data_IF_850001382696
#
_entry.id   IF_850001382696
#
_cell.length_a   1.000
_cell.length_b   1.000
_cell.length_c   1.000
_cell.angle_alpha   90.00
_cell.angle_beta   90.00
_cell.angle_gamma   90.00
#
_symmetry.space_group_name_H-M   'P 1'
#
loop_
_entity.id
_entity.type
_entity.pdbx_description
1 polymer ?
#
# COMPACT_ATOMS: atom_id res chain seq x y z
N UNK A 1 23.34 25.38 -8.79
CA UNK A 1 23.84 23.87 -8.14
C UNK A 1 24.77 23.28 -9.25
N UNK A 2 24.78 23.31 -10.06
CA UNK A 2 26.02 22.62 -11.49
C UNK A 2 26.98 24.02 -11.41
N UNK A 3 27.23 24.71 -11.03
CA UNK A 3 28.08 25.46 -10.59
C UNK A 3 28.91 25.18 -9.80
N UNK A 4 28.20 25.27 -8.41
CA UNK A 4 28.67 24.26 -6.91
C UNK A 4 29.11 23.30 -6.70
N UNK A 5 28.87 21.99 -7.87
CA UNK A 5 29.24 20.69 -7.63
C UNK A 5 29.30 20.06 -9.24
N UNK A 6 30.65 19.97 -9.76
CA UNK A 6 30.56 19.72 -10.73
C UNK A 6 30.60 17.96 -11.09
N UNK A 7 29.53 17.74 -12.18
CA UNK A 7 29.44 16.31 -11.90
C UNK A 7 27.86 15.96 -11.29
N UNK A 8 27.41 16.80 -11.40
CA UNK A 8 25.97 16.69 -10.44
C UNK A 8 25.21 16.63 -11.11
N UNK A 9 23.94 15.01 -11.92
CA UNK A 9 23.13 14.81 -12.50
C UNK A 9 21.79 15.81 -12.35
N UNK A 10 20.79 16.29 -13.11
CA UNK A 10 19.36 16.61 -12.95
C UNK A 10 19.02 16.04 -13.45
N UNK A 11 18.01 15.69 -12.69
CA UNK A 11 16.87 14.54 -13.31
C UNK A 11 15.43 15.26 -13.00
N UNK A 12 14.67 15.92 -14.09
CA UNK A 12 13.39 17.34 -13.89
C UNK A 12 12.40 15.84 -14.10
N UNK A 13 11.56 15.96 -13.08
CA UNK A 13 10.12 15.40 -13.36
C UNK A 13 9.23 16.93 -13.44
N UNK A 14 7.94 16.52 -14.05
CA UNK A 14 6.79 17.53 -14.28
C UNK A 14 5.65 17.03 -13.29
N UNK A 15 5.80 15.47 -13.20
CA UNK A 15 4.87 15.06 -12.25
C UNK A 15 5.46 14.62 -10.85
N UNK A 16 4.47 14.15 -9.94
CA UNK A 16 5.34 12.84 -9.11
C UNK A 16 5.45 11.49 -9.14
N UNK A 17 5.05 11.29 -9.80
CA UNK A 17 5.04 9.91 -10.65
C UNK A 17 6.34 10.11 -11.63
N UNK A 18 6.08 10.96 -12.17
CA UNK A 18 7.63 10.65 -13.42
C UNK A 18 8.73 10.93 -11.85
N UNK A 19 8.72 11.85 -11.23
CA UNK A 19 9.94 11.85 -9.94
C UNK A 19 9.47 10.43 -9.56
N UNK A 20 8.61 9.59 -9.35
CA UNK A 20 9.57 8.52 -8.82
C UNK A 20 9.84 7.41 -9.19
N UNK A 21 9.62 7.40 -10.64
CA UNK A 21 9.98 6.41 -11.97
C UNK A 21 11.20 6.61 -12.04
N UNK A 22 11.50 7.74 -12.09
CA UNK A 22 13.11 8.08 -12.40
C UNK A 22 13.91 8.17 -10.90
N UNK A 23 13.51 8.42 -9.57
CA UNK A 23 13.92 8.04 -8.33
C UNK A 23 14.05 6.83 -7.97
N UNK A 24 13.42 5.41 -9.04
CA UNK A 24 13.41 4.37 -8.70
C UNK A 24 14.80 3.79 -9.45
N UNK A 25 14.69 4.21 -10.88
CA UNK A 25 15.84 3.45 -11.97
C UNK A 25 16.74 4.13 -11.55
N UNK A 26 17.15 5.86 -11.01
CA UNK A 26 18.26 6.60 -11.17
C UNK A 26 19.16 6.40 -9.52
N UNK A 27 18.27 5.83 -8.62
CA UNK A 27 18.51 6.08 -7.08
C UNK A 27 19.17 7.23 -6.89
N UNK A 28 18.64 8.62 -7.23
CA UNK A 28 19.03 9.59 -7.00
C UNK A 28 19.35 10.34 -5.20
N UNK A 29 20.65 11.00 -4.80
CA UNK A 29 20.41 11.19 -3.64
C UNK A 29 19.38 11.99 -2.93
N UNK A 30 18.94 13.13 -3.51
CA UNK A 30 17.83 13.68 -3.38
C UNK A 30 17.06 13.88 -4.12
N UNK A 31 15.68 14.43 -3.76
CA UNK A 31 14.65 14.41 -5.07
C UNK A 31 14.24 15.75 -4.37
N UNK A 32 13.96 16.75 -5.07
CA UNK A 32 13.31 18.40 -4.45
C UNK A 32 12.09 18.13 -5.15
N UNK A 33 10.74 18.62 -4.32
CA UNK A 33 9.31 18.58 -4.16
C UNK A 33 8.85 19.95 -3.92
N UNK A 34 8.35 21.20 -5.37
CA UNK A 34 7.77 22.47 -5.41
C UNK A 34 6.56 21.85 -4.57
N UNK A 35 6.28 22.74 -3.56
CA UNK A 35 5.05 22.86 -2.46
C UNK A 35 4.11 22.68 -3.12
N UNK A 36 3.40 23.26 -4.33
CA UNK A 36 2.44 22.89 -4.72
C UNK A 36 2.16 21.29 -5.09
N UNK A 37 2.99 20.54 -5.41
CA UNK A 37 2.74 19.21 -5.43
C UNK A 37 3.07 18.46 -4.28
N UNK A 38 3.63 18.90 -3.26
CA UNK A 38 3.16 18.57 -1.49
C UNK A 38 2.01 18.44 -0.85
N UNK A 39 1.11 19.33 -1.65
CA UNK A 39 -0.20 19.70 -1.14
C UNK A 39 -1.50 18.93 -1.94
N UNK A 40 -0.73 17.52 -3.01
CA UNK A 40 -2.14 16.83 -3.91
C UNK A 40 -2.20 15.60 -2.78
N UNK A 41 -3.24 15.12 -2.79
CA UNK A 41 -3.73 13.69 -2.53
C UNK A 41 -2.44 12.81 -2.82
N UNK A 42 -2.24 12.65 -3.81
CA UNK A 42 -1.16 11.89 -4.58
C UNK A 42 0.26 12.15 -3.90
N UNK A 43 0.55 12.63 -3.49
CA UNK A 43 1.76 13.00 -2.26
C UNK A 43 1.94 12.25 -1.03
N UNK A 44 0.66 12.23 -0.76
CA UNK A 44 0.34 11.38 0.45
C UNK A 44 0.87 10.00 0.42
N UNK A 45 -0.36 9.55 -0.84
CA UNK A 45 0.26 7.96 -1.38
C UNK A 45 2.06 7.77 -2.00
N UNK A 46 2.70 8.66 -2.12
CA UNK A 46 3.81 8.93 -2.88
C UNK A 46 5.14 9.04 -1.91
N UNK A 47 4.51 9.61 -0.71
CA UNK A 47 5.49 9.62 0.38
C UNK A 47 5.79 7.97 1.20
N UNK A 48 4.61 7.07 1.02
CA UNK A 48 4.83 6.02 1.15
C UNK A 48 5.91 5.00 0.03
N UNK A 49 5.78 5.19 -1.15
CA UNK A 49 6.97 4.78 -2.00
C UNK A 49 7.87 5.62 -1.93
N UNK A 50 8.46 6.92 -1.79
CA UNK A 50 9.18 7.57 -1.20
C UNK A 50 10.04 6.83 -0.24
N UNK A 51 9.60 6.60 1.03
CA UNK A 51 10.16 6.09 1.88
C UNK A 51 10.80 4.62 1.45
N UNK A 52 10.55 4.15 0.35
CA UNK A 52 11.09 3.15 0.17
C UNK A 52 11.93 3.08 -0.94
N UNK A 53 12.22 4.04 -1.39
CA UNK A 53 13.47 4.30 -2.34
C UNK A 53 14.47 5.20 -1.17
N UNK A 54 15.87 4.67 -1.02
CA UNK A 54 17.36 5.10 -0.34
C UNK A 54 16.97 6.49 -1.01
N UNK A 55 16.08 7.52 -1.01
CA UNK A 55 16.35 8.98 -1.50
C UNK A 55 15.66 9.59 -0.91
N UNK A 56 16.43 10.91 -0.60
CA UNK A 56 16.30 12.26 0.35
C UNK A 56 15.17 12.94 -0.18
N UNK A 57 14.16 13.41 0.06
CA UNK A 57 12.61 14.08 -0.21
C UNK A 57 13.27 15.64 0.22
N UNK A 58 12.87 16.19 -0.45
CA UNK A 58 12.85 17.86 0.13
C UNK A 58 12.35 18.72 -0.54
N UNK A 59 11.19 19.34 0.19
CA UNK A 59 10.21 20.25 -0.43
C UNK A 59 10.75 21.84 0.12
N UNK A 60 10.53 22.20 -1.51
CA UNK A 60 11.31 23.27 -1.97
C UNK A 60 9.48 24.37 -1.71
N UNK A 61 9.39 25.52 -1.12
CA UNK A 61 8.29 25.91 -0.53
C UNK A 61 8.50 27.25 -1.23
N UNK A 62 7.44 28.02 -1.48
CA UNK A 62 7.39 29.77 -2.00
C UNK A 62 7.35 30.62 -1.34
N UNK A 63 7.12 30.14 -0.19
CA UNK A 63 7.20 31.56 0.58
C UNK A 63 8.06 31.04 2.05
N UNK A 64 8.58 31.57 3.03
CA UNK A 64 8.94 31.67 4.19
C UNK A 64 7.75 31.97 5.43
N UNK A 65 6.25 32.38 4.65
CA UNK A 65 5.38 32.07 5.87
C UNK A 65 4.38 31.05 5.17
N UNK A 66 4.40 30.19 4.33
CA UNK A 66 3.18 29.47 3.86
C UNK A 66 3.91 28.21 4.71
N UNK A 67 2.06 27.58 5.50
CA UNK A 67 2.07 26.88 6.43
C UNK A 67 2.48 25.48 5.87
N UNK A 68 3.53 24.99 6.90
CA UNK A 68 3.92 23.59 6.24
C UNK A 68 2.95 22.19 6.14
N UNK A 69 2.93 22.02 5.42
CA UNK A 69 2.55 20.47 5.40
C UNK A 69 2.51 19.71 5.94
N UNK A 70 3.54 19.85 7.31
CA UNK A 70 3.49 18.70 8.41
C UNK A 70 2.20 18.97 9.33
N UNK A 71 1.80 19.84 9.44
CA UNK A 71 -0.06 20.03 10.11
C UNK A 71 -0.93 19.40 9.19
N UNK A 72 -0.95 19.40 8.18
CA UNK A 72 -1.82 18.53 7.23
C UNK A 72 -1.65 16.95 7.74
N UNK A 73 -0.12 16.34 7.48
CA UNK A 73 -0.35 15.14 7.45
C UNK A 73 0.52 14.21 8.52
N UNK A 74 0.19 13.64 9.63
CA UNK A 74 1.25 12.83 10.62
C UNK A 74 2.04 12.01 10.11
N UNK A 75 2.00 11.57 8.54
CA UNK A 75 3.03 10.98 8.16
C UNK A 75 4.42 11.65 7.21
N UNK A 76 4.60 13.17 7.47
CA UNK A 76 5.90 13.89 7.43
C UNK A 76 6.59 13.69 8.61
N UNK A 77 6.23 13.14 9.91
CA UNK A 77 7.44 13.08 11.02
C UNK A 77 8.07 11.93 11.15
N UNK A 78 7.52 10.68 9.88
CA UNK A 78 8.05 9.61 10.09
C UNK A 78 9.05 9.13 8.84
N UNK A 79 10.28 8.58 9.30
CA UNK A 79 11.29 8.14 8.11
C UNK A 79 11.94 8.63 6.74
N UNK A 80 11.10 9.36 6.50
CA UNK A 80 11.27 10.04 5.30
C UNK A 80 12.41 11.63 4.55
N UNK A 81 12.80 12.06 6.17
CA UNK A 81 13.89 12.98 6.45
C UNK A 81 13.85 14.50 5.57
N UNK A 82 12.36 14.50 5.63
CA UNK A 82 11.83 15.87 4.85
C UNK A 82 12.66 17.19 5.50
N UNK A 83 13.13 17.49 4.28
CA UNK A 83 13.68 18.88 5.05
C UNK A 83 13.12 19.92 3.73
N UNK A 84 12.99 21.60 4.51
CA UNK A 84 11.73 22.36 3.71
C UNK A 84 13.05 22.98 3.61
N UNK A 85 12.88 24.08 2.26
CA UNK A 85 13.83 24.92 1.55
C UNK A 85 12.93 26.19 1.25
N UNK A 86 13.29 27.23 0.87
CA UNK A 86 12.54 28.68 0.48
C UNK A 86 13.12 28.88 -1.06
N UNK A 87 11.82 29.26 -1.68
CA UNK A 87 12.62 29.85 -3.20
C UNK A 87 13.43 31.21 -2.70
N UNK A 88 13.02 31.89 -1.35
CA UNK A 88 13.97 32.98 -0.95
C UNK A 88 15.14 32.87 -0.51
N UNK A 89 16.05 31.55 -0.10
CA UNK A 89 16.82 31.59 0.55
C UNK A 89 18.18 31.79 -0.85
N UNK A 90 19.10 32.18 -0.25
CA UNK A 90 20.08 32.52 -1.15
C UNK A 90 20.80 31.31 -1.75
N UNK A 91 21.38 31.67 -2.60
CA UNK A 91 22.39 30.23 -3.80
C UNK A 91 23.50 29.51 -2.54
N UNK A 92 24.33 30.32 -1.41
CA UNK A 92 25.11 30.33 -0.63
C UNK A 92 24.41 29.26 0.57
N UNK A 93 23.09 30.20 1.10
CA UNK A 93 22.44 29.16 2.32
C UNK A 93 22.11 27.51 1.60
N UNK A 94 21.40 27.52 0.57
CA UNK A 94 21.17 26.21 0.34
C UNK A 94 22.55 25.59 -0.25
N UNK A 95 23.39 25.52 -0.48
CA UNK A 95 25.49 24.92 -0.46
C UNK A 95 25.11 24.63 1.01
N UNK A 96 25.38 25.17 1.58
CA UNK A 96 25.15 25.09 3.15
C UNK A 96 24.16 24.10 3.11
N UNK A 97 22.67 23.75 3.25
CA UNK A 97 21.87 23.13 3.56
C UNK A 97 22.10 21.85 2.81
N UNK A 98 22.73 21.84 1.85
CA UNK A 98 23.53 20.65 0.78
C UNK A 98 24.24 19.83 1.51
N UNK A 99 25.19 20.53 1.94
CA UNK A 99 26.52 20.22 2.57
C UNK A 99 25.80 19.35 3.87
N UNK A 100 25.56 19.94 4.53
CA UNK A 100 24.13 19.25 6.25
C UNK A 100 23.65 18.05 5.87
N UNK A 101 22.84 18.08 4.72
CA UNK A 101 22.56 17.01 4.54
C UNK A 101 22.73 15.64 4.04
N UNK A 102 24.05 15.85 2.87
CA UNK A 102 24.94 14.91 2.24
C UNK A 102 25.77 14.20 3.47
N UNK A 103 26.23 15.51 4.67
CA UNK A 103 26.96 14.63 5.86
C UNK A 103 26.09 13.88 6.82
N UNK A 104 24.95 14.13 6.80
CA UNK A 104 23.92 13.87 7.82
C UNK A 104 23.99 11.77 8.10
N UNK A 105 24.40 11.08 9.18
CA UNK A 105 24.08 10.09 9.29
C UNK A 105 22.89 9.22 8.44
N UNK A 106 23.05 8.15 7.56
CA UNK A 106 22.06 7.39 7.18
C UNK A 106 21.49 6.46 8.28
N UNK A 107 19.88 6.40 8.21
CA UNK A 107 19.70 5.14 9.36
C UNK A 107 18.94 3.86 7.76
N UNK A 108 19.68 2.86 8.14
CA UNK A 108 19.49 1.39 7.96
C UNK A 108 20.03 1.59 6.27
N UNK A 109 21.45 0.95 6.84
CA UNK A 109 22.29 0.53 5.84
C UNK A 109 21.79 -1.37 6.22
N UNK A 110 21.83 -2.16 4.88
CA UNK A 110 21.52 -3.50 4.97
C UNK A 110 22.59 -4.14 5.83
N UNK A 111 21.95 -4.69 6.68
CA UNK A 111 22.49 -6.01 7.46
C UNK A 111 22.81 -7.12 6.36
N UNK A 112 23.85 -7.14 5.77
CA UNK A 112 24.05 -8.23 5.12
C UNK A 112 23.71 -9.57 5.75
N UNK A 113 22.68 -10.03 4.36
CA UNK A 113 22.04 -11.71 4.34
C UNK A 113 23.19 -12.36 5.32
N UNK A 114 21.86 -13.08 6.11
CA UNK A 114 22.61 -14.53 7.12
C UNK A 114 21.52 -15.28 6.46
N UNK A 115 22.57 -16.52 5.94
CA UNK A 115 22.58 -17.90 4.85
C UNK A 115 20.96 -18.59 5.50
N UNK A 116 20.37 -19.22 4.30
CA UNK A 116 19.67 -19.95 4.44
C UNK A 116 19.13 -21.08 6.01
N UNK A 117 18.29 -20.39 6.90
CA UNK A 117 16.96 -21.84 7.13
C UNK A 117 16.57 -22.94 6.28
N UNK A 118 16.61 -23.52 5.97
CA UNK A 118 15.62 -24.64 5.32
C UNK A 118 14.41 -24.17 5.32
N UNK A 119 13.36 -23.80 4.04
CA UNK A 119 12.00 -23.46 3.62
C UNK A 119 11.06 -24.22 5.06
N UNK A 120 10.19 -23.67 5.93
CA UNK A 120 9.82 -24.27 6.56
C UNK A 120 8.49 -25.10 6.23
N UNK A 121 8.08 -26.17 6.08
CA UNK A 121 6.93 -27.03 5.50
C UNK A 121 5.73 -26.10 4.83
N UNK A 122 5.63 -26.59 3.69
CA UNK A 122 4.70 -26.16 3.25
C UNK A 122 3.07 -25.99 3.97
N UNK A 123 2.20 -25.62 5.17
CA UNK A 123 1.30 -25.41 5.23
C UNK A 123 0.52 -25.42 4.50
N UNK A 124 -0.51 -26.26 4.24
CA UNK A 124 -1.43 -26.65 2.94
C UNK A 124 -2.67 -25.89 4.09
N UNK A 125 -3.02 -24.54 3.72
CA UNK A 125 -4.38 -23.54 5.01
C UNK A 125 -5.62 -23.82 3.70
N UNK A 126 -6.66 -24.42 4.41
CA UNK A 126 -7.48 -24.94 3.96
C UNK A 126 -8.54 -23.27 3.54
N UNK A 127 -7.73 -22.22 3.88
CA UNK A 127 -8.20 -20.74 4.29
C UNK A 127 -7.64 -19.97 3.43
N UNK A 128 -8.29 -19.07 2.92
CA UNK A 128 -7.56 -17.97 2.33
C UNK A 128 -8.31 -16.46 1.88
N UNK A 129 -6.84 -15.62 2.28
CA UNK A 129 -7.81 -13.98 2.88
C UNK A 129 -8.19 -13.02 1.80
N UNK A 130 -9.45 -12.61 1.94
CA UNK A 130 -9.76 -11.19 0.74
C UNK A 130 -9.50 -10.15 1.91
N UNK A 131 -8.83 -8.72 1.28
CA UNK A 131 -8.74 -7.67 1.44
C UNK A 131 -9.15 -6.90 0.22
N UNK A 132 -10.51 -5.82 1.08
CA UNK A 132 -10.47 -4.47 0.66
C UNK A 132 -9.92 -3.23 1.01
N UNK A 133 -9.78 -2.35 0.15
CA UNK A 133 -8.83 -0.91 0.83
C UNK A 133 -8.80 0.09 -0.48
N UNK A 134 -8.88 1.05 0.31
CA UNK A 134 -8.80 2.40 -0.56
C UNK A 134 -7.84 3.47 -0.07
N UNK A 135 -8.34 5.15 0.08
CA UNK A 135 -7.83 5.85 1.08
C UNK A 135 -7.36 5.10 2.23
N UNK A 136 -6.14 5.72 2.64
CA UNK A 136 -5.05 5.52 3.62
C UNK A 136 -4.65 3.50 4.15
N UNK A 137 -5.24 2.94 2.62
CA UNK A 137 -5.30 2.08 2.55
C UNK A 137 -3.28 1.03 2.59
N UNK A 138 -2.86 1.95 1.97
CA UNK A 138 -1.22 1.22 1.57
C UNK A 138 -1.10 0.95 2.91
N UNK A 139 -0.54 1.97 4.08
CA UNK A 139 -0.30 2.26 5.22
C UNK A 139 -1.04 0.93 6.07
N UNK A 140 -2.37 0.79 6.09
CA UNK A 140 -3.04 0.01 6.50
C UNK A 140 -2.56 -2.19 6.32
N UNK A 141 -2.32 -2.16 4.74
CA UNK A 141 -1.50 -3.04 4.41
C UNK A 141 -0.60 -3.71 4.79
N UNK A 142 0.49 -2.58 4.73
CA UNK A 142 2.09 -2.26 5.51
C UNK A 142 1.90 -2.91 7.09
N UNK A 143 0.97 -1.99 7.92
CA UNK A 143 0.70 -2.73 9.47
C UNK A 143 0.20 -3.96 9.37
N UNK A 144 -0.83 -4.62 7.89
CA UNK A 144 -1.14 -5.91 8.59
C UNK A 144 -0.30 -6.72 8.11
N UNK A 145 0.31 -6.71 6.49
CA UNK A 145 0.93 -7.55 5.73
C UNK A 145 2.64 -8.04 6.74
N UNK A 146 3.36 -6.82 7.57
CA UNK A 146 3.89 -7.44 8.22
C UNK A 146 3.79 -8.23 9.53
N UNK A 147 2.89 -8.75 10.04
CA UNK A 147 2.27 -9.92 10.60
C UNK A 147 2.68 -11.10 10.02
N UNK A 148 2.77 -11.37 8.57
CA UNK A 148 2.54 -12.61 7.78
C UNK A 148 3.51 -12.88 7.66
N UNK A 149 3.76 -14.45 8.02
CA UNK A 149 5.09 -15.45 7.81
C UNK A 149 5.37 -15.56 6.58
N UNK A 150 6.16 -16.25 5.62
CA UNK A 150 6.50 -17.04 4.25
C UNK A 150 5.61 -18.07 4.40
N UNK A 151 5.12 -18.43 5.29
CA UNK A 151 4.19 -19.69 5.23
C UNK A 151 2.92 -19.04 4.96
N UNK A 152 1.99 -17.65 5.32
CA UNK A 152 0.82 -17.26 5.27
C UNK A 152 -0.15 -18.01 4.59
N UNK A 153 -1.61 -17.81 5.27
CA UNK A 153 -2.30 -18.23 4.00
C UNK A 153 -2.25 -17.58 2.57
N UNK A 154 -2.94 -18.08 1.33
CA UNK A 154 -3.27 -17.06 0.30
C UNK A 154 -3.40 -16.26 0.69
N UNK A 155 -3.17 -15.21 0.09
CA UNK A 155 -4.21 -13.64 0.41
C UNK A 155 -4.09 -12.80 -0.86
N UNK A 156 -5.52 -12.50 -1.24
CA UNK A 156 -6.04 -11.64 -2.46
C UNK A 156 -6.45 -10.23 -1.80
N UNK A 157 -5.85 -8.80 -2.66
CA UNK A 157 -5.95 -7.87 -2.34
C UNK A 157 -6.81 -6.73 -2.97
N UNK A 158 -7.53 -6.06 -3.20
CA UNK A 158 -7.88 -4.98 -4.04
C UNK A 158 -7.52 -4.05 -2.95
N UNK A 159 -6.73 -2.90 -3.74
CA UNK A 159 -6.05 -1.39 -3.40
C UNK A 159 -7.09 -0.58 -4.51
N UNK A 160 -7.82 0.02 -4.43
CA UNK A 160 -7.91 1.20 -4.93
C UNK A 160 -7.22 2.42 -5.02
N UNK A 161 -6.28 2.76 -6.12
CA UNK A 161 -5.07 3.35 -6.35
C UNK A 161 -5.38 3.87 -8.19
N UNK A 162 -4.66 4.59 -8.71
CA UNK A 162 -4.92 5.36 -10.05
C UNK A 162 -4.14 3.83 -10.72
N UNK A 163 -4.01 4.05 -11.98
CA UNK A 163 -3.70 2.90 -12.91
C UNK A 163 -2.18 2.82 -13.02
N UNK A 164 -1.67 4.10 -12.66
CA UNK A 164 -0.30 3.69 -12.70
C UNK A 164 0.76 3.45 -11.57
N UNK A 165 0.00 3.32 -10.23
CA UNK A 165 0.43 3.36 -8.91
C UNK A 165 0.39 1.99 -8.59
N UNK A 166 0.09 0.71 -9.46
CA UNK A 166 -0.31 -0.46 -9.13
C UNK A 166 1.22 -1.27 -8.99
N UNK A 167 2.10 -1.18 -9.60
CA UNK A 167 3.85 -1.69 -10.31
C UNK A 167 4.40 -1.87 -8.61
N UNK A 168 4.43 -0.01 -8.29
CA UNK A 168 5.18 0.32 -7.27
C UNK A 168 4.71 -0.17 -5.74
N UNK A 169 3.34 0.18 -5.44
CA UNK A 169 2.53 -0.76 -3.99
C UNK A 169 2.69 -2.16 -4.24
N UNK A 170 2.99 -2.84 -5.44
CA UNK A 170 3.23 -4.76 -5.10
C UNK A 170 4.64 -4.44 -4.47
N UNK A 171 5.50 -3.54 -5.36
CA UNK A 171 7.33 -3.72 -4.94
C UNK A 171 8.01 -3.59 -3.68
N UNK A 172 6.29 -2.10 -3.28
CA UNK A 172 6.68 -1.60 -1.87
C UNK A 172 6.39 -3.16 -0.70
N UNK A 173 5.19 -3.66 -0.75
CA UNK A 173 4.50 -4.92 0.17
C UNK A 173 5.46 -6.30 0.03
N UNK A 174 6.20 -6.57 -1.35
CA UNK A 174 6.56 -7.34 -1.46
C UNK A 174 7.89 -7.08 -0.70
N UNK A 175 8.72 -6.17 0.35
CA UNK A 175 9.76 -5.63 0.17
C UNK A 175 10.21 -5.99 1.62
N UNK A 176 8.32 -5.48 2.41
CA UNK A 176 7.95 -5.45 3.81
C UNK A 176 7.52 -7.11 4.61
N UNK A 177 6.95 -7.29 3.81
CA UNK A 177 6.06 -8.80 4.16
C UNK A 177 7.05 -10.13 3.60
N UNK A 178 6.71 -11.07 4.47
CA UNK A 178 7.50 -12.36 4.69
C UNK A 178 7.42 -13.34 3.28
N UNK A 179 5.81 -13.01 3.05
CA UNK A 179 5.29 -13.73 2.16
C UNK A 179 5.32 -13.07 0.94
N UNK A 180 5.49 -13.80 -0.20
CA UNK A 180 5.73 -13.51 -1.94
C UNK A 180 4.79 -12.63 -1.95
N UNK A 181 4.52 -11.36 -2.36
CA UNK A 181 3.57 -10.64 -3.04
C UNK A 181 3.83 -10.25 -4.54
N UNK A 182 2.79 -10.23 -4.82
CA UNK A 182 2.77 -10.18 -7.17
C UNK A 182 1.53 -9.84 -7.37
N UNK A 183 1.70 -8.98 -8.16
CA UNK A 183 0.21 -8.48 -8.98
C UNK A 183 -0.51 -9.55 -9.18
N UNK A 184 -1.96 -9.13 -9.65
CA UNK A 184 -2.92 -10.31 -9.65
C UNK A 184 -2.96 -10.44 -11.02
N UNK A 185 -2.14 -11.28 -11.97
CA UNK A 185 -2.91 -11.83 -13.23
C UNK A 185 -3.74 -12.92 -13.44
N UNK A 186 -4.55 -12.73 -14.54
CA UNK A 186 -4.97 -14.00 -15.28
C UNK A 186 -4.49 -15.40 -15.24
N UNK A 187 -5.25 -16.33 -14.67
CA UNK A 187 -5.11 -17.62 -14.45
C UNK A 187 -4.11 -18.08 -13.39
N UNK A 188 -3.21 -17.47 -13.12
CA UNK A 188 -2.32 -17.21 -11.77
C UNK A 188 -3.09 -18.81 -10.45
N UNK A 189 -2.68 -19.85 -10.65
CA UNK A 189 -2.47 -20.67 -9.40
C UNK A 189 -2.54 -19.92 -7.91
N UNK A 190 -3.47 -20.10 -6.70
CA UNK A 190 -3.75 -19.13 -5.79
C UNK A 190 -2.91 -20.35 -4.79
N UNK A 191 -1.81 -19.93 -4.36
CA UNK A 191 -0.63 -21.04 -3.30
C UNK A 191 -0.88 -20.24 -2.26
N UNK A 192 -0.49 -21.03 -1.16
CA UNK A 192 0.15 -20.68 0.31
C UNK A 192 1.38 -19.55 0.28
N UNK A 193 1.93 -19.22 1.34
CA UNK A 193 3.16 -17.87 1.23
C UNK A 193 2.88 -17.05 0.06
N UNK A 194 1.53 -16.72 -0.71
CA UNK A 194 1.24 -16.06 -1.66
C UNK A 194 0.29 -14.74 -1.11
N UNK A 195 0.99 -13.34 -1.42
CA UNK A 195 -0.24 -11.81 -1.54
C UNK A 195 -0.46 -11.96 -3.18
N UNK A 196 -1.78 -11.88 -3.31
CA UNK A 196 -1.80 -11.01 -5.01
C UNK A 196 -2.86 -10.13 -4.67
N UNK A 197 -1.90 -9.16 -5.71
CA UNK A 197 -2.48 -7.43 -5.11
C UNK A 197 -2.97 -6.84 -6.21
N UNK A 198 -4.36 -6.69 -6.81
CA UNK A 198 -4.96 -5.99 -7.86
C UNK A 198 -5.33 -4.62 -7.48
N UNK A 199 -4.07 -3.78 -8.06
CA UNK A 199 -4.18 -2.27 -8.06
C UNK A 199 -3.55 -1.37 -9.36
N UNK A 200 -4.54 -0.35 -9.72
CA UNK A 200 -4.44 0.19 -10.46
C UNK A 200 -4.90 -0.71 -11.95
N UNK A 201 -5.21 -1.88 -12.20
CA UNK A 201 -6.30 -2.50 -12.86
C UNK A 201 -7.28 -2.23 -13.95
N UNK A 202 -7.23 -2.30 -14.78
CA UNK A 202 -8.36 -2.27 -15.92
C UNK A 202 -9.22 -3.15 -16.18
N UNK A 203 -9.06 -4.83 -14.80
CA UNK A 203 -10.01 -5.63 -14.82
C UNK A 203 -10.21 -5.74 -13.66
N UNK A 204 -11.33 -6.29 -13.24
CA UNK A 204 -11.78 -6.80 -11.81
C UNK A 204 -11.21 -8.54 -11.50
N UNK A 205 -10.67 -8.45 -10.22
CA UNK A 205 -9.78 -9.41 -9.86
C UNK A 205 -11.17 -10.43 -9.23
N UNK A 206 -10.94 -11.51 -9.07
CA UNK A 206 -11.86 -12.14 -8.99
C UNK A 206 -11.36 -13.77 -9.11
N UNK A 207 -12.32 -14.72 -8.77
CA UNK A 207 -12.01 -16.46 -8.78
C UNK A 207 -12.16 -17.35 -9.77
N UNK A 208 -12.18 -18.39 -10.10
CA UNK A 208 -12.24 -19.31 -11.22
C UNK A 208 -13.34 -20.52 -10.18
N UNK A 209 -14.49 -20.33 -10.24
CA UNK A 209 -15.47 -21.51 -10.22
C UNK A 209 -14.56 -22.87 -9.84
N UNK A 210 -13.72 -23.41 -10.78
CA UNK A 210 -12.90 -24.56 -10.26
C UNK A 210 -11.47 -24.74 -9.31
N UNK A 211 -11.72 -25.91 -9.37
CA UNK A 211 -10.29 -26.27 -8.51
C UNK A 211 -9.59 -26.90 -9.41
N UNK A 212 -8.12 -26.79 -9.37
CA UNK A 212 -7.24 -25.79 -8.56
C UNK A 212 -7.89 -24.49 -8.74
N UNK A 213 -7.70 -23.72 -7.29
CA UNK A 213 -8.79 -22.34 -7.48
C UNK A 213 -7.17 -21.58 -8.23
N UNK A 214 -7.88 -20.54 -9.05
CA UNK A 214 -7.33 -19.68 -9.94
C UNK A 214 -7.67 -18.14 -10.02
N UNK A 215 -7.04 -17.21 -9.79
CA UNK A 215 -7.35 -15.99 -10.19
C UNK A 215 -7.99 -15.80 -11.61
N UNK A 216 -8.85 -14.96 -11.48
CA UNK A 216 -9.93 -14.43 -13.02
C UNK A 216 -9.32 -13.21 -12.62
N UNK A 217 -9.19 -12.64 -13.85
CA UNK A 217 -9.33 -11.22 -13.86
C UNK A 217 -10.56 -11.07 -15.15
N UNK A 218 -11.39 -9.81 -14.77
CA UNK A 218 -12.66 -10.38 -15.93
C UNK A 218 -13.32 -8.31 -15.56
N UNK A 219 -13.05 -8.40 -17.65
CA UNK A 219 -13.19 -7.12 -17.71
C UNK A 219 -14.86 -6.74 -17.20
N UNK A 220 -14.99 -5.03 -16.87
CA UNK A 220 -16.35 -5.42 -16.47
C UNK A 220 -16.88 -3.30 -16.40
N UNK A 221 -17.40 -3.00 -16.39
CA UNK A 221 -18.09 -1.98 -15.73
C UNK A 221 -17.28 -1.10 -14.22
N UNK A 222 -17.47 -0.22 -13.98
CA UNK A 222 -16.90 -0.09 -12.72
C UNK A 222 -17.85 -0.87 -11.58
N UNK A 223 -17.75 -1.11 -10.42
CA UNK A 223 -18.78 -1.42 -9.45
C UNK A 223 -18.63 -0.62 -8.33
N UNK A 224 -19.58 0.28 -7.77
CA UNK A 224 -19.51 1.08 -6.69
C UNK A 224 -18.29 2.33 -7.29
N UNK A 225 -18.40 2.38 -8.37
CA UNK A 225 -17.53 3.54 -8.88
C UNK A 225 -16.10 2.93 -9.21
N UNK A 226 -15.70 1.98 -8.81
CA UNK A 226 -14.37 1.56 -8.78
C UNK A 226 -13.48 0.40 -9.75
N UNK A 227 -12.59 0.06 -10.41
CA UNK A 227 -12.64 -0.97 -11.02
C UNK A 227 -10.54 -0.74 -11.10
N UNK A 228 -9.90 -1.61 -10.22
CA UNK A 228 -11.02 -3.39 -9.57
C UNK A 228 -11.82 -2.73 -8.41
N UNK A 229 -12.67 -3.80 -8.14
CA UNK A 229 -13.80 -3.45 -7.02
C UNK A 229 -13.22 -4.36 -6.09
N UNK A 230 -13.90 -4.36 -4.66
CA UNK A 230 -13.59 -5.12 -3.60
C UNK A 230 -14.65 -5.76 -3.54
N UNK A 231 -16.17 -5.32 -3.86
CA UNK A 231 -17.45 -6.09 -4.56
C UNK A 231 -17.02 -7.60 -5.58
N UNK A 232 -16.56 -7.04 -6.87
CA UNK A 232 -16.48 -8.13 -7.59
C UNK A 232 -15.16 -9.30 -6.64
N UNK A 233 -14.22 -8.86 -6.05
CA UNK A 233 -13.68 -10.04 -5.64
C UNK A 233 -13.99 -10.76 -4.46
N UNK A 234 -15.01 -9.95 -3.48
CA UNK A 234 -15.57 -10.59 -2.53
C UNK A 234 -17.22 -11.15 -3.10
N UNK A 235 -17.64 -11.01 -3.79
CA UNK A 235 -18.95 -11.87 -4.41
C UNK A 235 -18.08 -13.24 -5.08
N UNK A 236 -16.97 -13.08 -6.20
CA UNK A 236 -16.22 -13.89 -6.79
C UNK A 236 -15.73 -15.74 -5.81
N UNK A 237 -15.69 -15.11 -4.58
CA UNK A 237 -15.81 -16.19 -3.65
C UNK A 237 -16.58 -16.45 -2.91
N UNK A 238 -17.80 -16.14 -3.17
CA UNK A 238 -19.23 -16.69 -2.09
C UNK A 238 -19.19 -18.47 -2.31
N UNK A 239 -18.84 -19.08 -3.55
CA UNK A 239 -18.92 -20.40 -3.43
C UNK A 239 -17.97 -21.27 -1.69
N UNK A 240 -16.99 -20.59 -1.87
CA UNK A 240 -15.79 -20.92 -1.39
C UNK A 240 -16.13 -19.80 0.46
N UNK A 241 -17.03 -19.54 0.73
CA UNK A 241 -17.58 -18.86 1.62
C UNK A 241 -17.40 -19.23 3.22
N UNK A 242 -17.04 -20.49 3.29
CA UNK A 242 -16.87 -21.22 4.67
C UNK A 242 -14.94 -21.47 4.54
N UNK A 243 -13.67 -21.54 3.85
CA UNK A 243 -12.79 -21.13 3.58
C UNK A 243 -12.51 -19.88 3.50
N UNK A 244 -13.34 -19.10 3.41
CA UNK A 244 -13.02 -17.18 3.53
C UNK A 244 -12.95 -16.86 4.74
N UNK A 245 -11.92 -16.18 4.86
CA UNK A 245 -10.88 -14.86 5.54
C UNK A 245 -11.83 -13.41 4.85
N UNK A 246 -12.31 -12.38 5.08
CA UNK A 246 -12.24 -11.49 4.66
C UNK A 246 -12.32 -9.97 5.16
N UNK A 247 -11.74 -9.33 4.84
CA UNK A 247 -11.78 -7.46 5.59
C UNK A 247 -11.72 -6.46 4.86
N UNK A 248 -12.80 -5.86 5.43
CA UNK A 248 -12.23 -4.09 4.67
C UNK A 248 -11.65 -3.55 5.67
N UNK A 249 -10.90 -2.64 4.96
CA UNK A 249 -9.32 -1.60 5.72
C UNK A 249 -10.22 -0.05 5.15
N UNK A 250 -9.52 0.70 5.87
CA UNK A 250 -9.65 1.87 5.63
C UNK A 250 -10.15 2.43 4.24
N UNK A 251 -10.78 3.30 4.28
CA UNK A 251 -10.78 4.08 3.09
C UNK A 251 -12.27 4.06 2.37
N UNK A 252 -12.20 5.35 1.47
CA UNK A 252 -13.58 5.94 1.19
C UNK A 252 -14.88 5.55 0.65
N UNK A 253 -16.03 5.92 0.45
CA UNK A 253 -17.03 4.93 0.15
C UNK A 253 -18.02 3.53 0.36
N UNK A 254 -18.38 2.94 0.13
CA UNK A 254 -18.97 1.78 0.18
C UNK A 254 -18.66 0.37 -0.64
N UNK A 255 -17.62 0.64 -1.41
CA UNK A 255 -17.30 -0.57 -2.27
C UNK A 255 -16.74 -1.76 -1.38
N UNK A 256 -17.20 -3.10 -1.34
CA UNK A 256 -16.96 -4.02 -0.79
C UNK A 256 -18.15 -4.73 0.70
N UNK A 257 -18.57 -3.54 0.61
CA UNK A 257 -20.01 -3.99 2.25
C UNK A 257 -20.67 -5.02 1.74
N UNK A 258 -21.07 -4.76 0.08
CA UNK A 258 -22.19 -5.82 -0.54
C UNK A 258 -21.56 -6.98 -0.31
N UNK A 259 -20.16 -7.06 -1.26
CA UNK A 259 -19.97 -8.76 -1.18
C UNK A 259 -19.46 -9.32 0.36
N UNK A 260 -19.30 -8.50 1.01
CA UNK A 260 -18.60 -8.80 2.57
C UNK A 260 -19.81 -9.35 3.26
N UNK A 261 -20.77 -8.71 3.09
CA UNK A 261 -22.20 -9.31 3.88
C UNK A 261 -22.81 -10.73 2.89
N UNK A 262 -22.30 -10.41 2.04
CA UNK A 262 -23.01 -11.98 0.72
C UNK A 262 -21.55 -13.13 0.97
N UNK A 263 -20.23 -12.95 1.57
CA UNK A 263 -19.51 -13.28 2.04
C UNK A 263 -19.96 -14.01 3.26
N UNK A 264 -20.38 -13.15 4.61
CA UNK A 264 -20.74 -13.67 5.76
C UNK A 264 -21.87 -14.56 5.71
N UNK A 265 -22.87 -14.34 4.90
CA UNK A 265 -23.94 -14.66 4.89
C UNK A 265 -23.33 -17.15 4.14
N UNK A 266 -22.55 -16.52 3.32
CA UNK A 266 -21.82 -17.71 2.79
C UNK A 266 -20.64 -18.32 3.87
N UNK A 267 -20.82 -18.05 4.98
CA UNK A 267 -19.99 -18.65 6.26
C UNK A 267 -18.71 -18.29 6.52
N UNK A 268 -18.47 -17.45 5.54
CA UNK A 268 -16.78 -16.81 5.82
C UNK A 268 -16.97 -15.87 7.29
N UNK A 269 -15.49 -15.64 7.85
CA UNK A 269 -14.95 -14.85 9.04
C UNK A 269 -15.11 -13.78 8.03
N UNK A 270 -15.48 -12.57 8.99
CA UNK A 270 -15.50 -10.64 8.22
C UNK A 270 -15.79 -10.16 9.08
N UNK A 271 -14.70 -9.10 8.92
CA UNK A 271 -14.13 -8.16 9.51
C UNK A 271 -14.04 -7.21 9.12
N UNK A 272 -13.57 -5.72 10.00
CA UNK A 272 -13.53 -4.07 9.59
C UNK A 272 -12.73 -3.80 10.50
N UNK A 273 -11.83 -2.98 9.59
CA UNK A 273 -11.19 -1.75 10.75
C UNK A 273 -11.68 -0.85 11.28
N UNK A 274 -11.48 -0.59 12.81
CA UNK A 274 -12.39 0.22 13.91
C UNK A 274 -12.42 1.54 13.32
N UNK A 275 -13.19 2.27 13.98
CA UNK A 275 -12.94 3.73 13.31
C UNK A 275 -11.53 4.68 14.17
N UNK A 276 -10.98 4.79 15.10
CA UNK A 276 -10.12 4.75 15.69
C UNK A 276 -8.71 4.77 14.79
N UNK A 277 -8.41 4.18 14.43
CA UNK A 277 -7.22 3.67 13.43
C UNK A 277 -7.46 3.55 12.01
N UNK A 278 -8.66 3.91 11.58
CA UNK A 278 -9.18 4.02 10.42
C UNK A 278 -8.64 6.07 10.18
N UNK A 279 -7.57 6.10 8.62
CA UNK A 279 -7.76 7.39 7.78
C UNK A 279 -8.81 7.73 7.70
N UNK A 280 -9.88 7.22 7.05
CA UNK A 280 -10.85 7.11 6.73
C UNK A 280 -11.78 6.15 6.79
N UNK A 281 -12.89 6.30 7.52
CA UNK A 281 -13.90 5.60 8.00
C UNK A 281 -15.15 5.43 7.34
N UNK A 282 -14.96 5.49 5.67
CA UNK A 282 -15.88 5.04 5.13
C UNK A 282 -16.56 3.54 4.98
N UNK A 283 -15.46 3.04 4.27
CA UNK A 283 -16.04 1.38 3.26
C UNK A 283 -15.59 0.68 5.08
N UNK A 284 -14.97 0.72 5.58
CA UNK A 284 -15.00 -0.54 7.34
C UNK A 284 -16.81 0.31 8.00
N UNK A 285 -17.19 1.54 7.66
CA UNK A 285 -18.27 2.15 8.43
C UNK A 285 -19.68 1.29 7.75
N UNK A 286 -19.47 1.29 6.62
CA UNK A 286 -20.84 0.83 5.95
C UNK A 286 -20.80 -0.91 6.33
N UNK A 287 -19.80 -1.44 5.84
CA UNK A 287 -19.87 -2.32 5.67
C UNK A 287 -20.14 -3.03 7.71
N UNK A 288 -19.83 -2.11 8.71
CA UNK A 288 -20.21 -2.19 9.97
C UNK A 288 -21.65 -2.19 10.40
N UNK A 289 -22.45 -1.08 9.85
CA UNK A 289 -23.65 -0.76 9.97
C UNK A 289 -24.62 -1.48 9.14
N UNK A 290 -24.31 -1.91 7.81
CA UNK A 290 -24.81 -3.15 7.18
C UNK A 290 -25.08 -4.30 7.51
N UNK A 291 -24.15 -4.88 8.35
CA UNK A 291 -23.90 -6.41 9.43
C UNK A 291 -22.93 -6.74 8.49
N UNK A 292 -22.47 -6.40 7.75
CA UNK A 292 -21.42 -7.17 6.74
C UNK A 292 -20.37 -7.73 7.68
N UNK A 293 -19.52 -7.02 8.55
CA UNK A 293 -18.83 -7.71 9.27
C UNK A 293 -19.22 -8.33 10.62
N UNK A 294 -18.20 -9.07 11.27
CA UNK A 294 -19.02 -9.72 12.32
C UNK A 294 -18.02 -9.46 13.40
N UNK A 295 -17.34 -8.74 13.21
CA UNK A 295 -16.14 -7.75 14.28
C UNK A 295 -15.60 -6.52 13.85
N UNK A 296 -15.61 -5.70 14.61
CA UNK A 296 -14.30 -4.67 14.02
C UNK A 296 -13.24 -4.70 14.78
N UNK A 297 -12.15 -4.68 14.57
CA UNK A 297 -10.87 -4.92 14.79
C UNK A 297 -9.94 -3.43 14.57
N UNK A 298 -9.06 -3.18 15.60
CA UNK A 298 -8.27 -2.42 15.28
C UNK A 298 -6.92 -2.53 14.66
N UNK A 299 -6.82 -1.66 13.61
CA UNK A 299 -5.49 -2.35 12.61
C UNK A 299 -4.04 -2.74 13.38
N UNK A 300 -3.18 -2.86 14.49
CA UNK A 300 -2.87 -3.04 14.92
C UNK A 300 -2.90 -4.75 15.24
N UNK A 301 -4.41 -5.23 15.62
CA UNK A 301 -4.43 -6.68 15.71
C UNK A 301 -5.09 -7.50 13.90
N UNK A 302 -5.20 -6.44 13.62
CA UNK A 302 -5.95 -7.09 12.16
C UNK A 302 -5.18 -8.25 11.50
N UNK A 303 -3.85 -8.36 11.79
CA UNK A 303 -2.88 -9.20 11.30
C UNK A 303 -3.43 -10.61 11.89
N UNK A 304 -3.29 -10.41 13.16
CA UNK A 304 -3.61 -11.58 14.46
C UNK A 304 -4.74 -11.60 14.33
N UNK A 305 -5.92 -11.25 13.91
CA UNK A 305 -7.41 -11.72 13.84
C UNK A 305 -7.47 -12.46 12.24
N UNK A 306 -7.51 -12.21 11.44
CA UNK A 306 -7.26 -12.76 10.24
C UNK A 306 -6.54 -14.41 10.16
N UNK A 307 -5.39 -14.23 10.46
CA UNK A 307 -4.30 -15.72 10.74
C UNK A 307 -4.97 -16.28 11.32
N UNK A 308 -5.48 -15.64 12.73
CA UNK A 308 -6.49 -16.78 13.90
C UNK A 308 -7.24 -17.84 13.61
N UNK A 309 -8.48 -16.37 12.07
CA UNK A 309 -9.52 -17.13 11.50
C UNK A 309 -8.83 -17.92 10.54
N UNK A 310 -8.25 -18.19 10.28
CA UNK A 310 -7.42 -19.17 9.30
C UNK A 310 -7.32 -20.74 9.77
N UNK A 311 -7.34 -20.57 10.89
CA UNK A 311 -6.57 -21.67 11.66
C UNK A 311 -8.06 -22.47 12.12
N UNK A 312 -8.43 -21.92 12.39
CA UNK A 312 -10.30 -22.55 12.96
C UNK A 312 -11.21 -23.26 11.43
#
# INVERSE_FOLDING_TARGET
MEAAYPGMKVLLANNLMMAYNQAEAAQPTFAFVEDGFTRLPEFEMMLALFSAVDTRWVSVMDSPGATPARQSSPLLNVGAGIFELTKADSPRQFAQYYDMMVKAPRRGAPARTSASAPPPPKRDFKKFILIGSSTGGVEALRSVLVGFTQNCPPTLIVQHTGKNFGPGLVSLLDRICAAKVVAAEDGMQIESGHVYVAAGQTRHMGLSPRKPLRLRMKEGPPISGHTPSVDALFTSAMPYGKDVVATILTGMGQDGAKGLLELRKAGAATFAQDEKSSVVYGMPRVAWETGAAQKQVSLARMAGALLQACKT
#
